data_IF_805218928503
#
_entry.id   IF_805218928503
#
_cell.length_a   1.000
_cell.length_b   1.000
_cell.length_c   1.000
_cell.angle_alpha   90.00
_cell.angle_beta   90.00
_cell.angle_gamma   90.00
#
_symmetry.space_group_name_H-M   'P 1'
#
loop_
_entity.id
_entity.type
_entity.pdbx_description
1 polymer ?
#
# COMPACT_ATOMS: atom_id res chain seq x y z
N UNK A 1 -8.28 12.15 -12.09
CA UNK A 1 -8.13 11.63 -11.26
C UNK A 1 -7.29 10.60 -11.26
N UNK A 2 -7.21 9.21 -11.63
CA UNK A 2 -6.25 8.55 -12.38
C UNK A 2 -4.70 9.26 -12.11
N UNK A 3 -4.67 10.21 -13.10
CA UNK A 3 -3.16 11.11 -13.15
C UNK A 3 -2.86 11.56 -12.21
N UNK A 4 -3.15 11.61 -10.76
CA UNK A 4 -3.22 12.23 -9.62
C UNK A 4 -2.71 11.62 -8.40
N UNK A 5 -3.35 9.86 -8.50
CA UNK A 5 -2.98 8.97 -8.55
C UNK A 5 -1.60 8.17 -8.83
N UNK A 6 -1.90 8.65 -10.18
CA UNK A 6 -0.31 7.87 -10.37
C UNK A 6 0.90 8.91 -10.27
N UNK A 7 0.74 10.25 -9.95
CA UNK A 7 2.12 11.36 -9.86
C UNK A 7 2.30 11.17 -8.24
N UNK A 8 1.57 10.64 -6.95
CA UNK A 8 2.54 10.26 -6.09
C UNK A 8 3.68 9.07 -6.41
N UNK A 9 3.51 8.04 -7.04
CA UNK A 9 4.06 6.81 -7.16
C UNK A 9 5.35 7.61 -8.79
N UNK A 10 5.61 8.37 -9.14
CA UNK A 10 6.67 8.89 -10.08
C UNK A 10 8.01 9.26 -9.00
N UNK A 11 9.01 8.28 -9.74
CA UNK A 11 10.08 8.50 -8.90
C UNK A 11 10.91 9.87 -8.68
N UNK A 12 11.22 10.19 -7.69
CA UNK A 12 11.96 11.99 -8.39
C UNK A 12 13.12 10.96 -8.52
N UNK A 13 13.49 11.29 -9.86
CA UNK A 13 14.81 11.36 -10.48
C UNK A 13 15.85 12.45 -8.82
N UNK A 14 16.44 11.68 -8.89
CA UNK A 14 17.80 12.35 -7.77
C UNK A 14 18.82 13.50 -8.58
N UNK A 15 18.04 14.38 -8.52
CA UNK A 15 18.86 15.78 -8.61
C UNK A 15 19.85 15.96 -7.61
N UNK A 16 21.02 15.15 -7.96
CA UNK A 16 22.05 15.10 -7.01
C UNK A 16 23.28 15.14 -7.75
N UNK A 17 23.12 15.28 -9.02
CA UNK A 17 24.41 15.86 -10.09
C UNK A 17 24.55 17.36 -10.23
N UNK A 18 24.91 18.13 -8.95
CA UNK A 18 25.68 19.47 -9.32
C UNK A 18 27.21 18.94 -9.42
N UNK A 19 27.50 18.03 -10.16
CA UNK A 19 29.04 18.09 -11.06
C UNK A 19 29.29 18.74 -12.21
N UNK A 20 29.64 19.73 -12.34
CA UNK A 20 30.28 20.87 -13.67
C UNK A 20 30.24 20.32 -14.80
N UNK A 21 28.95 20.48 -15.73
CA UNK A 21 29.88 19.71 -17.22
C UNK A 21 29.64 20.96 -18.15
N UNK A 22 30.66 21.25 -18.45
CA UNK A 22 30.99 22.50 -19.69
C UNK A 22 30.42 21.94 -21.22
N UNK A 23 29.83 23.07 -21.63
CA UNK A 23 29.28 23.61 -22.71
C UNK A 23 29.53 22.46 -23.64
N UNK A 24 28.63 21.51 -23.91
CA UNK A 24 28.23 20.88 -25.12
C UNK A 24 27.22 21.12 -26.02
N UNK A 25 26.93 21.16 -27.19
CA UNK A 25 26.47 21.25 -28.46
C UNK A 25 25.77 20.06 -28.91
N UNK A 26 24.44 20.40 -28.98
CA UNK A 26 23.57 19.56 -29.94
C UNK A 26 22.42 18.53 -29.26
N UNK A 27 21.32 18.97 -29.47
CA UNK A 27 20.34 18.11 -30.08
C UNK A 27 19.46 17.28 -28.62
N UNK A 28 17.77 16.99 -28.45
CA UNK A 28 17.16 16.45 -28.03
C UNK A 28 16.68 16.21 -26.48
N UNK A 29 15.79 17.18 -25.99
CA UNK A 29 14.98 17.22 -25.56
C UNK A 29 14.29 15.43 -25.47
N UNK A 30 14.68 15.19 -25.22
CA UNK A 30 13.74 14.08 -24.08
C UNK A 30 13.02 14.41 -22.74
N UNK A 31 12.61 15.06 -22.68
CA UNK A 31 11.81 14.91 -21.67
C UNK A 31 11.43 13.26 -20.91
N UNK A 32 12.34 12.98 -20.29
CA UNK A 32 12.56 11.79 -19.29
C UNK A 32 10.99 11.78 -18.32
N UNK A 33 10.05 11.52 -18.80
CA UNK A 33 8.62 10.88 -18.18
C UNK A 33 9.40 10.05 -16.94
N UNK A 34 9.63 10.17 -15.48
CA UNK A 34 10.14 9.91 -14.56
C UNK A 34 9.19 8.90 -14.47
N UNK A 35 10.00 7.52 -14.27
CA UNK A 35 9.06 5.90 -14.20
C UNK A 35 8.42 6.13 -13.03
N UNK A 36 7.10 5.71 -13.37
CA UNK A 36 6.21 5.61 -12.28
C UNK A 36 6.35 4.24 -11.67
N UNK A 37 6.88 4.24 -10.06
CA UNK A 37 6.87 2.44 -9.82
C UNK A 37 5.73 2.03 -9.73
N UNK A 38 5.51 1.12 -10.89
CA UNK A 38 4.42 0.16 -11.17
C UNK A 38 4.29 -0.54 -9.95
N UNK A 39 5.24 -1.33 -9.49
CA UNK A 39 4.58 -1.90 -8.22
C UNK A 39 3.81 -1.42 -7.13
N UNK A 40 4.62 -0.28 -6.86
CA UNK A 40 3.76 0.60 -5.57
C UNK A 40 2.66 1.14 -5.89
N UNK A 41 2.59 1.62 -7.12
CA UNK A 41 0.92 1.92 -7.89
C UNK A 41 -0.03 0.96 -7.90
N UNK A 42 0.39 -0.58 -8.36
CA UNK A 42 -0.85 -1.53 -8.15
C UNK A 42 -0.78 -1.77 -6.58
N UNK A 43 0.00 -1.47 -6.06
CA UNK A 43 -0.45 -2.23 -4.41
C UNK A 43 -1.31 -0.51 -3.94
N UNK A 44 -1.13 0.77 -4.42
CA UNK A 44 -1.57 1.45 -3.79
C UNK A 44 -3.34 1.39 -4.44
N UNK A 45 -3.47 1.36 -5.43
CA UNK A 45 -4.74 1.03 -6.58
C UNK A 45 -5.17 -0.33 -5.85
N UNK A 46 -5.11 -1.10 -5.08
CA UNK A 46 -5.57 -2.05 -4.02
C UNK A 46 -6.39 -1.69 -3.45
N UNK A 47 -6.41 -0.21 -3.14
CA UNK A 47 -7.25 0.36 -1.84
C UNK A 47 -8.94 0.09 -2.06
N UNK A 48 -9.01 0.38 -3.78
CA UNK A 48 -10.49 0.35 -4.64
C UNK A 48 -11.05 -1.04 -5.25
N UNK A 49 -10.64 -1.93 -4.81
CA UNK A 49 -10.43 -3.30 -5.21
C UNK A 49 -11.17 -3.75 -3.84
N UNK A 50 -12.04 -4.26 -4.68
CA UNK A 50 -12.87 -5.70 -3.19
C UNK A 50 -11.77 -6.69 -2.96
N UNK A 51 -11.96 -6.76 -1.38
CA UNK A 51 -11.08 -7.90 -0.50
C UNK A 51 -10.71 -7.25 0.87
N UNK A 52 -10.38 -8.30 1.42
CA UNK A 52 -10.29 -8.00 2.96
C UNK A 52 -8.91 -6.86 3.45
N UNK A 53 -8.22 -6.58 3.83
CA UNK A 53 -7.15 -5.95 3.93
C UNK A 53 -6.36 -6.80 4.00
N UNK A 54 -6.21 -8.28 4.82
CA UNK A 54 -5.37 -8.99 4.50
C UNK A 54 -5.15 -9.84 3.06
N UNK A 55 -6.29 -10.14 2.35
CA UNK A 55 -5.82 -10.27 1.05
C UNK A 55 -5.36 -9.39 0.35
N UNK A 56 -5.34 -7.65 0.41
CA UNK A 56 -4.70 -7.09 -0.10
C UNK A 56 -3.15 -6.96 0.45
N UNK A 57 -2.85 -6.97 1.81
CA UNK A 57 -1.35 -7.06 2.09
C UNK A 57 -0.88 -8.64 1.56
N UNK A 58 -1.21 -9.46 1.24
CA UNK A 58 -0.99 -10.59 0.45
C UNK A 58 -0.38 -10.20 -1.00
N UNK A 59 -1.31 -9.45 -1.32
CA UNK A 59 -1.14 -9.14 -2.73
C UNK A 59 -0.03 -7.76 -2.61
N UNK A 60 0.41 -6.86 -1.76
CA UNK A 60 0.98 -6.33 -1.90
C UNK A 60 2.73 -7.25 -1.71
N UNK A 61 2.22 -7.88 -0.80
CA UNK A 61 3.56 -8.61 -0.71
C UNK A 61 4.39 -9.44 -1.62
N UNK A 62 3.29 -9.95 -2.21
CA UNK A 62 3.66 -10.82 -3.50
C UNK A 62 4.44 -9.77 -4.74
N UNK A 63 3.90 -8.55 -4.21
CA UNK A 63 4.75 -7.19 -5.49
C UNK A 63 5.82 -6.75 -5.52
N UNK A 64 6.14 -6.74 -3.73
CA UNK A 64 6.74 -5.68 -3.35
C UNK A 64 8.45 -6.53 -2.73
N UNK A 65 8.10 -7.86 -2.48
CA UNK A 65 8.76 -9.15 -1.97
C UNK A 65 10.06 -9.25 -3.22
N UNK A 66 10.69 -8.81 -3.72
CA UNK A 66 11.24 -8.84 -4.66
C UNK A 66 12.32 -9.90 -4.61
N UNK A 67 12.19 -10.73 -3.94
CA UNK A 67 13.00 -11.48 -3.44
C UNK A 67 13.41 -12.47 -4.56
N UNK A 68 14.57 -12.77 -5.31
CA UNK A 68 14.99 -14.03 -6.38
C UNK A 68 15.20 -15.48 -5.11
N UNK A 69 14.66 -15.56 -4.40
CA UNK A 69 13.99 -16.87 -3.61
C UNK A 69 12.80 -17.72 -4.35
N UNK A 70 13.53 -18.39 -5.67
CA UNK A 70 12.88 -19.29 -6.19
C UNK A 70 12.97 -20.47 -5.11
N UNK A 71 11.72 -20.34 -4.17
CA UNK A 71 11.48 -21.87 -3.27
C UNK A 71 10.67 -21.27 -2.67
N UNK A 72 9.18 -21.35 -2.53
CA UNK A 72 8.20 -21.59 -1.26
C UNK A 72 7.09 -21.91 -2.02
N UNK A 73 7.30 -22.47 -3.15
CA UNK A 73 6.21 -23.41 -3.98
C UNK A 73 6.51 -24.82 -4.03
N UNK A 74 7.48 -25.19 -3.04
CA UNK A 74 7.79 -26.58 -2.47
C UNK A 74 7.27 -27.47 -1.23
N UNK A 75 6.44 -27.90 -1.09
CA UNK A 75 5.78 -28.34 0.08
C UNK A 75 4.51 -29.10 0.31
N UNK A 76 4.16 -30.14 -0.40
CA UNK A 76 3.22 -31.45 -0.18
C UNK A 76 3.90 -32.17 0.83
N UNK A 77 3.96 -31.88 2.13
CA UNK A 77 4.44 -32.27 3.35
C UNK A 77 3.84 -31.88 4.60
N UNK A 78 2.94 -32.94 5.28
CA UNK A 78 2.64 -33.57 6.30
C UNK A 78 3.26 -32.59 7.73
N UNK A 79 2.53 -31.73 8.15
CA UNK A 79 2.17 -31.88 9.67
C UNK A 79 3.49 -31.00 10.47
N UNK A 80 2.56 -29.22 10.25
CA UNK A 80 3.47 -28.47 11.21
C UNK A 80 2.50 -27.52 10.92
N UNK A 81 1.91 -26.97 12.56
CA UNK A 81 1.18 -26.04 13.00
C UNK A 81 0.97 -25.25 11.88
N UNK A 82 -0.30 -24.78 11.43
CA UNK A 82 -0.66 -23.94 10.33
C UNK A 82 -0.57 -22.69 11.01
N UNK A 83 0.66 -21.69 10.68
CA UNK A 83 0.94 -20.56 10.75
C UNK A 83 0.22 -19.81 9.68
N UNK A 84 -1.19 -19.63 9.68
CA UNK A 84 -2.02 -19.28 8.74
C UNK A 84 -1.94 -18.19 7.65
N UNK A 85 -0.72 -17.94 7.54
CA UNK A 85 -0.73 -16.60 6.72
C UNK A 85 0.92 -16.36 5.70
N UNK A 86 1.79 -15.95 4.87
CA UNK A 86 2.48 -15.91 4.43
C UNK A 86 3.44 -14.89 5.74
N UNK A 87 4.69 -15.06 5.70
CA UNK A 87 5.88 -14.85 6.51
C UNK A 87 6.60 -13.66 5.41
N UNK A 88 6.75 -11.85 6.15
CA UNK A 88 6.72 -11.08 5.57
C UNK A 88 8.13 -10.31 6.37
N UNK A 89 8.83 -9.39 5.78
CA UNK A 89 8.99 -8.64 6.55
C UNK A 89 8.57 -7.25 7.30
N UNK A 90 8.68 -6.30 8.21
CA UNK A 90 7.91 -5.36 8.50
C UNK A 90 8.26 -4.18 7.37
N UNK A 91 9.50 -3.97 6.78
CA UNK A 91 9.45 -3.15 5.66
C UNK A 91 8.25 -3.90 4.51
N UNK A 92 8.21 -4.68 4.29
CA UNK A 92 6.85 -5.27 3.40
C UNK A 92 5.53 -4.33 3.76
N UNK A 93 5.50 -4.75 5.09
CA UNK A 93 4.34 -4.40 5.59
C UNK A 93 4.33 -2.62 5.34
N UNK A 94 5.22 -2.23 6.16
CA UNK A 94 5.78 -0.27 6.25
C UNK A 94 5.29 0.14 4.38
N UNK A 95 5.73 -0.37 3.04
CA UNK A 95 5.80 -0.14 1.95
C UNK A 95 4.54 -0.28 1.15
N UNK A 96 3.76 -1.54 1.90
CA UNK A 96 2.01 -1.75 1.56
C UNK A 96 1.51 -0.68 2.60
N UNK A 97 1.41 -0.23 3.53
CA UNK A 97 0.94 0.82 4.12
C UNK A 97 0.80 2.36 3.50
N UNK A 98 2.41 2.48 3.09
CA UNK A 98 2.62 3.94 2.15
C UNK A 98 1.93 3.87 0.93
N UNK A 99 2.16 2.66 -0.01
CA UNK A 99 1.11 2.95 -1.10
C UNK A 99 -0.50 3.07 -0.74
N UNK A 100 -1.25 2.59 0.12
CA UNK A 100 -2.67 2.61 0.85
C UNK A 100 -2.37 4.25 0.53
N UNK A 101 -1.58 4.66 1.62
CA UNK A 101 -1.69 6.25 2.42
C UNK A 101 -1.76 7.51 1.19
N UNK A 102 -0.87 6.67 0.55
CA UNK A 102 -0.05 7.62 -0.92
C UNK A 102 -1.47 7.64 -1.91
N UNK A 103 -2.11 6.34 -2.04
CA UNK A 103 -3.03 6.38 -3.07
C UNK A 103 -4.57 7.14 -2.51
N UNK A 104 -4.96 6.93 -0.94
CA UNK A 104 -5.78 8.20 -0.26
C UNK A 104 -5.78 9.47 -0.20
N UNK A 105 -4.05 10.17 -0.33
CA UNK A 105 -3.97 11.65 -0.93
C UNK A 105 -4.11 11.77 -2.23
N UNK A 106 -3.51 11.00 -3.00
CA UNK A 106 -3.57 11.20 -4.64
C UNK A 106 -5.06 11.10 -4.73
N UNK A 107 -5.66 10.54 -4.74
CA UNK A 107 -7.26 10.77 -4.57
C UNK A 107 -7.95 11.58 -4.08
N UNK A 108 -7.60 12.25 -2.33
CA UNK A 108 -8.28 13.72 -1.63
C UNK A 108 -7.77 14.50 -2.52
N UNK A 109 -6.74 14.50 -3.28
CA UNK A 109 -5.98 16.03 -4.28
C UNK A 109 -5.83 16.98 -3.25
N UNK A 110 -5.68 16.65 -1.44
CA UNK A 110 -5.42 17.44 -0.68
C UNK A 110 -4.19 18.05 -0.30
N UNK A 111 -3.18 17.22 -1.18
CA UNK A 111 -1.47 17.25 -0.56
C UNK A 111 -0.64 17.21 -1.97
N UNK A 112 0.38 17.80 -2.40
CA UNK A 112 1.62 17.46 -3.03
C UNK A 112 2.16 16.07 -3.29
N UNK A 113 2.27 15.54 -4.15
CA UNK A 113 3.07 14.45 -4.50
C UNK A 113 4.26 13.83 -2.89
N UNK A 114 5.08 14.92 -3.19
CA UNK A 114 6.26 15.16 -1.52
C UNK A 114 5.54 15.04 -0.34
N UNK A 115 4.73 16.04 -0.33
CA UNK A 115 4.24 15.51 1.31
C UNK A 115 3.33 14.64 0.88
N UNK A 116 2.72 14.24 -0.16
CA UNK A 116 1.81 12.77 0.50
C UNK A 116 2.51 11.52 0.61
N UNK A 117 3.98 11.61 -0.08
CA UNK A 117 4.63 10.29 0.25
C UNK A 117 5.39 10.61 1.66
N UNK A 118 5.95 11.65 2.46
CA UNK A 118 6.06 11.95 3.42
C UNK A 118 4.97 12.11 4.29
N UNK A 119 4.19 12.30 4.12
CA UNK A 119 2.96 11.71 5.11
C UNK A 119 2.88 10.05 5.68
N UNK A 120 2.28 9.76 3.86
CA UNK A 120 2.15 8.47 3.53
C UNK A 120 3.11 7.43 4.88
N UNK A 121 4.51 7.93 4.50
CA UNK A 121 5.66 7.15 5.50
C UNK A 121 5.43 7.23 7.17
N UNK A 122 5.25 8.32 7.36
CA UNK A 122 4.79 9.06 8.71
C UNK A 122 3.79 8.29 9.05
N UNK A 123 3.33 8.36 8.44
CA UNK A 123 1.62 7.11 8.59
C UNK A 123 1.90 5.84 9.14
N UNK A 124 2.58 5.57 7.97
CA UNK A 124 3.05 3.77 7.73
C UNK A 124 3.64 3.11 8.80
N UNK A 125 4.82 4.30 9.40
CA UNK A 125 5.25 4.15 10.52
C UNK A 125 5.06 4.19 12.08
N UNK A 126 4.20 5.24 12.07
CA UNK A 126 3.23 4.70 13.72
C UNK A 126 2.17 3.86 13.51
N UNK A 127 1.82 3.24 12.41
CA UNK A 127 1.52 1.69 12.85
C UNK A 127 2.31 0.61 13.08
N UNK A 128 3.12 0.23 12.31
CA UNK A 128 4.45 -0.55 12.61
C UNK A 128 5.04 -0.10 14.20
N UNK A 129 5.38 1.04 14.15
CA UNK A 129 5.57 1.58 15.74
C UNK A 129 4.59 0.49 17.13
N UNK A 130 3.30 1.20 16.32
CA UNK A 130 2.08 0.86 17.47
C UNK A 130 1.95 -1.06 17.56
N UNK A 131 2.42 -1.80 15.87
CA UNK A 131 2.23 -3.08 16.14
C UNK A 131 3.06 -3.37 17.05
N UNK A 132 4.61 -3.57 16.58
CA UNK A 132 5.61 -3.55 17.06
C UNK A 132 5.46 -3.49 18.94
N UNK A 133 5.40 -2.59 19.65
CA UNK A 133 5.04 -2.48 21.26
C UNK A 133 4.17 -3.11 21.30
N UNK A 134 3.19 -3.82 21.02
CA UNK A 134 2.23 -4.48 21.03
C UNK A 134 2.59 -6.06 21.16
N UNK A 135 3.00 -6.42 19.72
CA UNK A 135 3.55 -7.64 20.55
C UNK A 135 4.95 -8.09 20.32
N UNK A 136 6.03 -7.21 20.60
CA UNK A 136 7.13 -7.51 20.98
C UNK A 136 7.53 -6.95 22.77
N UNK A 137 7.86 -7.85 23.61
CA UNK A 137 7.83 -7.19 24.89
C UNK A 137 9.31 -6.82 25.11
N UNK A 138 10.34 -7.02 24.01
CA UNK A 138 11.89 -7.09 24.25
C UNK A 138 11.84 -5.67 22.82
N UNK A 139 11.42 -4.85 23.13
CA UNK A 139 11.80 -3.66 21.93
C UNK A 139 12.92 -3.41 21.55
N UNK A 140 14.37 -3.22 22.04
CA UNK A 140 15.39 -2.95 22.30
C UNK A 140 16.34 -3.17 20.92
N UNK A 141 15.61 -3.71 19.98
CA UNK A 141 16.48 -4.60 18.27
C UNK A 141 16.25 -5.02 17.91
N UNK A 142 15.25 -3.67 17.26
CA UNK A 142 14.29 -4.26 16.02
C UNK A 142 14.48 -3.49 14.64
N UNK A 143 14.71 -4.09 13.73
CA UNK A 143 15.06 -3.95 12.54
C UNK A 143 14.03 -4.22 11.33
N UNK A 144 14.05 -3.22 10.71
CA UNK A 144 12.81 -3.57 9.40
C UNK A 144 13.04 -5.19 8.96
N UNK A 145 13.75 -5.49 8.93
CA UNK A 145 13.90 -6.95 8.17
C UNK A 145 13.48 -7.94 9.01
N UNK A 146 12.75 -7.93 10.12
CA UNK A 146 12.44 -9.15 11.35
C UNK A 146 10.81 -9.37 10.40
N UNK A 147 11.10 -10.38 10.55
CA UNK A 147 9.85 -11.56 9.43
C UNK A 147 8.97 -11.24 10.48
N UNK A 148 7.49 -11.54 10.60
CA UNK A 148 6.13 -11.46 10.90
C UNK A 148 5.05 -11.79 9.97
N UNK A 149 4.36 -12.55 10.72
CA UNK A 149 2.88 -13.11 9.79
C UNK A 149 2.17 -11.95 9.51
N UNK A 150 1.87 -12.00 8.04
CA UNK A 150 0.94 -11.17 7.81
C UNK A 150 -0.95 -11.00 9.09
N UNK A 151 -1.01 -12.15 8.91
CA UNK A 151 -1.86 -12.62 10.01
C UNK A 151 -1.98 -11.79 11.39
N UNK A 152 -1.04 -12.28 11.82
CA UNK A 152 -0.58 -12.12 13.41
C UNK A 152 -0.59 -10.36 13.16
N UNK A 153 -0.41 -9.64 12.18
CA UNK A 153 -0.82 -8.47 11.59
C UNK A 153 -1.58 -8.01 12.01
N UNK A 154 -2.65 -8.41 10.87
CA UNK A 154 -3.81 -8.61 10.70
C UNK A 154 -5.15 -8.93 11.84
N UNK A 155 -4.89 -9.44 12.71
CA UNK A 155 -5.57 -10.42 14.32
C UNK A 155 -4.99 -8.89 14.63
N UNK A 156 -3.99 -8.56 15.22
CA UNK A 156 -3.27 -7.47 15.95
C UNK A 156 -4.16 -6.24 15.91
N UNK A 157 -4.43 -5.62 14.24
CA UNK A 157 -5.58 -5.12 14.28
C UNK A 157 -6.81 -4.52 14.38
N UNK A 158 -7.36 -6.06 14.39
CA UNK A 158 -8.51 -6.49 14.60
C UNK A 158 -9.07 -6.08 16.07
N UNK A 159 -7.74 -6.30 16.82
CA UNK A 159 -7.83 -6.81 18.11
C UNK A 159 -7.79 -5.22 19.17
N UNK A 160 -6.69 -4.76 18.69
CA UNK A 160 -6.36 -3.67 19.25
C UNK A 160 -5.53 -2.27 18.86
N UNK A 161 -5.08 -2.44 17.45
CA UNK A 161 -4.69 -1.58 16.42
C UNK A 161 -5.56 -0.44 15.91
N UNK A 162 -7.36 -1.28 15.73
CA UNK A 162 -8.35 -0.15 15.02
C UNK A 162 -8.08 1.10 15.63
N UNK A 163 -8.54 1.10 16.88
CA UNK A 163 -8.88 2.60 17.85
C UNK A 163 -8.16 3.81 17.19
N UNK A 164 -6.56 3.16 17.38
CA UNK A 164 -5.26 4.05 17.15
C UNK A 164 -5.09 4.55 15.74
N UNK A 165 -5.54 3.52 14.51
CA UNK A 165 -5.47 3.66 13.34
C UNK A 165 -6.66 3.42 12.75
N UNK A 166 -7.85 3.62 12.13
CA UNK A 166 -8.73 3.56 12.04
C UNK A 166 -9.02 4.06 10.52
N UNK A 167 -7.65 4.21 9.81
CA UNK A 167 -7.44 5.20 8.57
C UNK A 167 -7.39 3.89 7.51
N UNK A 168 -7.10 2.53 8.29
CA UNK A 168 -6.77 1.25 7.79
C UNK A 168 -7.92 0.54 7.09
N UNK A 169 -9.23 0.76 8.22
CA UNK A 169 -10.28 0.40 7.28
C UNK A 169 -10.90 0.62 5.75
N UNK A 170 -10.07 1.59 5.73
CA UNK A 170 -10.60 2.42 4.29
C UNK A 170 -9.26 1.84 3.53
N UNK A 171 -8.81 0.93 3.56
CA UNK A 171 -7.98 0.18 2.91
C UNK A 171 -9.06 -0.75 2.36
N UNK A 172 -10.65 -1.18 3.08
CA UNK A 172 -11.67 -2.05 2.61
C UNK A 172 -12.61 -1.33 2.32
N UNK A 173 -12.71 -1.53 0.85
CA UNK A 173 -13.45 -0.81 0.31
C UNK A 173 -15.03 -0.69 0.58
N UNK A 174 -15.31 -2.39 1.15
CA UNK A 174 -16.76 -2.32 1.95
C UNK A 174 -16.98 -1.15 3.15
N UNK A 175 -16.24 -0.42 3.72
CA UNK A 175 -16.03 0.26 5.12
C UNK A 175 -16.15 1.71 4.62
N UNK A 176 -16.02 2.10 3.31
CA UNK A 176 -16.14 3.25 2.80
C UNK A 176 -18.04 3.54 2.80
N UNK A 177 -18.35 4.74 3.28
CA UNK A 177 -19.76 5.44 3.16
C UNK A 177 -20.26 5.24 2.07
N UNK A 178 -21.57 4.93 2.01
CA UNK A 178 -22.37 4.60 1.53
C UNK A 178 -22.92 5.41 0.04
N UNK A 179 -22.78 6.83 0.53
CA UNK A 179 -23.17 8.10 -0.44
C UNK A 179 -21.77 7.76 -1.94
N UNK A 180 -20.67 7.37 -0.98
CA UNK A 180 -20.12 6.83 -2.78
C UNK A 180 -20.44 5.60 -3.51
N UNK A 181 -20.81 4.76 -3.13
CA UNK A 181 -22.39 3.55 -3.95
C UNK A 181 -23.09 4.38 -4.47
N UNK A 182 -23.87 5.03 -4.32
CA UNK A 182 -25.32 5.39 -4.72
C UNK A 182 -24.78 6.01 -6.36
N UNK A 183 -23.61 6.37 -6.37
CA UNK A 183 -23.49 6.83 -8.20
C UNK A 183 -23.93 5.52 -9.31
N UNK A 184 -24.16 4.18 -8.89
CA UNK A 184 -23.83 3.16 -9.95
C UNK A 184 -25.04 2.67 -9.68
N UNK A 185 -25.96 2.13 -8.82
CA UNK A 185 -27.22 1.59 -9.10
C UNK A 185 -28.51 1.74 -8.86
N UNK A 186 -28.85 1.76 -10.19
CA UNK A 186 -30.38 1.27 -10.85
C UNK A 186 -31.56 3.04 -11.21
N UNK A 187 -30.99 3.59 -11.53
CA UNK A 187 -32.94 4.80 -12.02
C UNK A 187 -33.53 3.79 -13.14
N UNK A 188 -33.54 2.52 -13.26
CA UNK A 188 -34.73 2.13 -14.21
C UNK A 188 -35.48 1.33 -13.42
N UNK A 189 -36.54 2.18 -12.52
CA UNK A 189 -37.58 2.04 -12.47
C UNK A 189 -38.51 2.00 -13.48
N UNK A 190 -38.47 0.38 -14.42
CA UNK A 190 -40.04 0.27 -14.83
C UNK A 190 -41.09 0.38 -14.54
N UNK A 191 -41.75 1.48 -14.62
CA UNK A 191 -42.67 1.69 -14.39
C UNK A 191 -43.84 1.29 -15.39
N UNK A 192 -44.08 -0.09 -15.39
CA UNK A 192 -45.00 -0.51 -16.07
C UNK A 192 -45.98 -1.25 -15.46
N UNK A 193 -46.80 -0.43 -14.42
CA UNK A 193 -48.05 -1.41 -14.31
C UNK A 193 -49.15 -0.44 -14.85
N UNK A 194 -50.40 -1.20 -15.31
CA UNK A 194 -51.34 -1.13 -16.02
C UNK A 194 -52.44 -0.41 -15.18
N UNK A 195 -53.76 0.48 -15.60
CA UNK A 195 -54.99 0.48 -15.28
C UNK A 195 -55.18 1.68 -16.36
#
# INVERSE_FOLDING_TARGET
MLHRILGVFVHESNSDDEEEQIAGDGNEEDESEDPIDIGAAICGILVVCEGSMFEKLKCCAALISDDDRASTLKGEGEGEEEIDGPMVTLETIKSSLMCFLMAFYGMSSSLSAEVARYSAELGADAVLQSFIESSIQDATDLTFEKEVSLREFSDWFSESGYPSHPWLELAVLNHWPAAINVCGSNGINDSGDED
#
